data_IF_556892282611
#
_entry.id   IF_556892282611
#
_cell.length_a   1.000
_cell.length_b   1.000
_cell.length_c   1.000
_cell.angle_alpha   90.00
_cell.angle_beta   90.00
_cell.angle_gamma   90.00
#
_symmetry.space_group_name_H-M   'P 1'
#
loop_
_entity.id
_entity.type
_entity.pdbx_description
1 polymer ?
#
# COMPACT_ATOMS: atom_id res chain seq x y z
N UNK A 1 38.51 -67.10 -27.98
CA UNK A 1 38.82 -67.57 -27.33
C UNK A 1 40.32 -67.37 -27.02
N UNK A 2 40.59 -65.99 -25.50
CA UNK A 2 41.98 -65.97 -26.10
C UNK A 2 43.37 -67.04 -25.56
N UNK A 3 44.24 -66.95 -26.16
CA UNK A 3 45.14 -68.02 -25.83
C UNK A 3 45.91 -67.25 -24.49
N UNK A 4 46.11 -68.41 -23.60
CA UNK A 4 46.75 -68.62 -22.06
C UNK A 4 48.37 -68.52 -22.50
N UNK A 5 49.08 -68.06 -21.79
CA UNK A 5 50.15 -67.68 -21.87
C UNK A 5 50.95 -67.99 -20.33
N UNK A 6 51.81 -69.01 -19.98
CA UNK A 6 52.73 -68.34 -18.63
C UNK A 6 53.37 -67.39 -17.95
N UNK A 7 53.14 -66.11 -17.24
CA UNK A 7 53.91 -65.48 -17.33
C UNK A 7 55.54 -65.54 -16.61
N UNK A 8 56.58 -65.86 -17.33
CA UNK A 8 57.89 -65.43 -16.51
C UNK A 8 58.71 -64.88 -16.32
N UNK A 9 58.18 -63.46 -16.41
CA UNK A 9 59.16 -62.69 -16.31
C UNK A 9 58.87 -62.09 -14.91
N UNK A 10 59.71 -61.25 -14.42
CA UNK A 10 59.18 -60.08 -13.23
C UNK A 10 58.68 -59.06 -13.64
N UNK A 11 57.72 -58.74 -12.88
CA UNK A 11 56.87 -57.51 -12.66
C UNK A 11 56.98 -56.72 -11.52
N UNK A 12 57.80 -55.45 -11.71
CA UNK A 12 57.60 -54.54 -10.57
C UNK A 12 56.99 -53.62 -11.24
N UNK A 13 55.77 -52.86 -10.10
CA UNK A 13 55.27 -51.72 -10.48
C UNK A 13 55.97 -49.79 -10.19
N UNK A 14 56.38 -49.46 -10.94
CA UNK A 14 56.92 -48.13 -10.50
C UNK A 14 56.10 -47.15 -10.89
N UNK A 15 55.92 -46.26 -9.61
CA UNK A 15 54.96 -44.97 -10.15
C UNK A 15 55.30 -44.01 -10.30
N UNK A 16 55.12 -43.65 -11.54
CA UNK A 16 55.32 -42.37 -12.38
C UNK A 16 53.99 -41.30 -12.40
N UNK A 17 52.97 -41.50 -11.77
CA UNK A 17 51.62 -41.27 -11.83
C UNK A 17 51.60 -39.31 -11.87
N UNK A 18 51.79 -38.23 -11.70
CA UNK A 18 51.63 -37.10 -10.88
C UNK A 18 50.37 -37.00 -10.60
N UNK A 19 49.86 -37.80 -9.62
CA UNK A 19 48.68 -37.42 -8.42
C UNK A 19 49.05 -37.26 -7.42
N UNK A 20 48.63 -35.85 -6.69
CA UNK A 20 48.55 -35.58 -5.42
C UNK A 20 48.94 -36.67 -4.61
N UNK A 21 49.85 -36.70 -3.71
CA UNK A 21 50.05 -37.03 -2.32
C UNK A 21 49.01 -36.77 -1.51
N UNK A 22 49.24 -37.74 -0.45
CA UNK A 22 48.39 -37.21 1.29
C UNK A 22 48.80 -35.94 1.27
N UNK A 23 50.30 -36.14 1.73
CA UNK A 23 50.90 -34.35 2.34
C UNK A 23 50.47 -33.39 1.42
N UNK A 24 50.68 -33.33 -0.13
CA UNK A 24 50.12 -32.03 -0.81
C UNK A 24 48.51 -31.65 -0.92
N UNK A 25 48.10 -32.91 -0.47
CA UNK A 25 46.12 -32.35 -0.44
C UNK A 25 45.82 -32.16 0.74
N UNK A 26 46.81 -32.67 2.12
CA UNK A 26 46.18 -31.99 3.55
C UNK A 26 46.84 -30.48 3.36
N UNK A 27 47.85 -30.47 2.67
CA UNK A 27 48.54 -29.10 2.96
C UNK A 27 47.49 -27.79 2.33
N UNK A 28 46.69 -28.47 0.90
CA UNK A 28 46.05 -27.97 0.34
C UNK A 28 44.58 -27.80 1.19
N UNK A 29 44.20 -28.53 1.41
CA UNK A 29 43.01 -28.42 2.78
C UNK A 29 43.30 -27.41 3.26
N UNK A 30 44.42 -27.57 4.38
CA UNK A 30 44.78 -26.72 5.55
C UNK A 30 44.82 -25.09 4.73
N UNK A 31 45.39 -24.78 3.42
CA UNK A 31 45.54 -23.40 2.81
C UNK A 31 44.05 -22.89 3.04
N UNK A 32 43.18 -23.47 2.22
CA UNK A 32 41.74 -23.49 2.53
C UNK A 32 40.44 -23.20 2.89
N UNK A 33 40.79 -24.06 4.20
CA UNK A 33 39.98 -23.89 5.54
C UNK A 33 38.63 -24.83 4.64
N UNK A 34 38.09 -25.14 4.14
CA UNK A 34 36.82 -25.37 3.27
C UNK A 34 35.77 -26.12 3.96
N UNK A 35 34.73 -25.58 4.31
CA UNK A 35 33.75 -26.28 5.39
C UNK A 35 33.21 -27.24 4.69
N UNK A 36 33.62 -28.30 3.60
CA UNK A 36 32.91 -28.79 3.00
C UNK A 36 33.61 -29.64 1.99
N UNK A 37 34.20 -30.92 2.05
CA UNK A 37 34.84 -31.66 1.06
C UNK A 37 34.27 -32.75 0.46
N UNK A 38 34.23 -32.79 -1.12
CA UNK A 38 33.70 -34.13 -1.26
C UNK A 38 34.49 -34.69 -2.23
N UNK A 39 34.85 -35.94 -1.95
CA UNK A 39 35.93 -36.51 -2.62
C UNK A 39 35.14 -37.64 -3.68
N UNK A 40 36.03 -37.59 -4.62
CA UNK A 40 35.73 -38.26 -5.86
C UNK A 40 37.20 -38.48 -6.27
N UNK A 41 37.38 -39.58 -8.12
CA UNK A 41 37.85 -39.86 -8.35
C UNK A 41 38.82 -40.31 -7.71
N UNK A 42 38.68 -41.54 -7.33
CA UNK A 42 39.85 -42.67 -6.28
C UNK A 42 39.19 -43.88 -5.79
N UNK A 43 40.03 -44.65 -6.12
CA UNK A 43 39.69 -46.23 -5.65
C UNK A 43 38.89 -46.12 -4.13
N UNK A 44 37.64 -46.63 -3.84
CA UNK A 44 36.85 -46.88 -2.63
C UNK A 44 37.86 -46.73 -1.59
N UNK A 45 38.63 -48.09 -1.40
CA UNK A 45 39.35 -48.21 0.00
C UNK A 45 40.03 -47.01 0.10
N UNK A 46 40.94 -47.01 -0.77
CA UNK A 46 41.76 -45.28 -0.71
C UNK A 46 41.17 -44.04 -0.18
N UNK A 47 40.12 -44.21 -1.19
CA UNK A 47 39.10 -42.23 -0.78
C UNK A 47 38.31 -42.88 0.98
N UNK A 48 38.02 -43.94 0.97
CA UNK A 48 37.82 -44.30 2.81
C UNK A 48 39.26 -43.85 3.64
N UNK A 49 40.44 -44.11 3.34
CA UNK A 49 41.76 -44.16 4.37
C UNK A 49 41.67 -42.56 3.75
N UNK A 50 41.75 -41.83 3.05
CA UNK A 50 41.82 -40.64 3.07
C UNK A 50 40.99 -39.99 3.90
N UNK A 51 39.73 -40.18 3.28
CA UNK A 51 38.71 -39.58 4.43
C UNK A 51 38.73 -39.87 5.73
N UNK A 52 39.29 -40.76 6.27
CA UNK A 52 39.82 -41.05 7.97
C UNK A 52 40.78 -40.36 8.47
N UNK A 53 41.35 -40.35 7.49
CA UNK A 53 43.01 -39.60 7.43
C UNK A 53 42.38 -38.00 7.69
N UNK A 54 41.86 -37.20 7.46
CA UNK A 54 41.08 -35.97 7.10
C UNK A 54 40.93 -35.92 8.58
N UNK A 55 39.35 -36.63 8.80
CA UNK A 55 38.66 -36.57 9.36
C UNK A 55 39.25 -36.59 10.90
N UNK A 56 39.90 -37.20 11.24
CA UNK A 56 41.10 -37.43 12.47
C UNK A 56 41.72 -35.89 12.88
N UNK A 57 42.59 -36.24 11.57
CA UNK A 57 43.41 -34.44 11.64
C UNK A 57 42.81 -33.10 11.65
N UNK A 58 41.13 -32.99 11.58
CA UNK A 58 40.53 -31.67 12.26
C UNK A 58 39.63 -32.11 13.20
N UNK A 59 39.90 -33.75 13.56
CA UNK A 59 38.22 -33.67 14.81
C UNK A 59 38.65 -32.81 16.19
N UNK A 60 40.12 -31.74 16.50
CA UNK A 60 40.51 -31.62 17.26
C UNK A 60 40.01 -29.66 17.47
N UNK A 61 40.28 -29.36 16.32
CA UNK A 61 39.66 -28.14 15.60
C UNK A 61 38.17 -27.66 16.11
N UNK A 62 37.86 -26.62 17.14
CA UNK A 62 36.91 -25.90 17.20
C UNK A 62 35.81 -24.99 16.57
N UNK A 63 37.59 -24.12 15.75
CA UNK A 63 37.28 -23.20 14.50
C UNK A 63 37.09 -23.72 13.68
N UNK A 64 37.46 -24.60 12.96
CA UNK A 64 37.19 -25.24 11.44
C UNK A 64 36.62 -26.78 11.64
N UNK A 65 35.20 -26.46 11.17
CA UNK A 65 34.66 -27.94 10.85
C UNK A 65 34.52 -27.78 9.96
N UNK A 66 34.83 -28.96 9.39
CA UNK A 66 35.20 -29.45 7.76
C UNK A 66 34.15 -30.50 8.09
N UNK A 67 33.26 -30.64 6.87
CA UNK A 67 32.27 -32.05 6.60
C UNK A 67 32.61 -32.40 5.81
N UNK A 68 33.67 -34.20 5.58
CA UNK A 68 33.87 -34.57 4.44
C UNK A 68 32.97 -36.11 4.17
N UNK A 69 32.83 -35.52 2.68
CA UNK A 69 31.73 -37.08 2.05
C UNK A 69 32.61 -37.30 0.95
N UNK A 70 32.14 -38.52 0.73
CA UNK A 70 32.40 -39.84 0.26
C UNK A 70 31.33 -40.58 -0.64
N UNK A 71 30.95 -39.50 -1.50
CA UNK A 71 29.07 -40.39 -2.65
C UNK A 71 29.79 -40.95 -3.31
N UNK A 72 29.10 -42.10 -3.22
CA UNK A 72 29.00 -43.10 -4.73
C UNK A 72 28.62 -42.41 -5.77
N UNK A 73 28.71 -43.41 -6.95
CA UNK A 73 27.86 -43.10 -8.50
C UNK A 73 26.54 -43.07 -7.97
N UNK A 74 25.74 -41.50 -8.46
CA UNK A 74 24.27 -41.83 -7.76
C UNK A 74 23.81 -41.24 -6.91
N UNK A 75 24.81 -40.72 -5.35
CA UNK A 75 24.51 -40.54 -4.36
C UNK A 75 24.46 -38.98 -4.29
N UNK A 76 23.50 -38.38 -4.35
CA UNK A 76 23.48 -36.86 -3.70
C UNK A 76 24.03 -36.49 -2.38
N UNK A 77 24.67 -35.56 -2.52
CA UNK A 77 25.14 -34.62 -1.20
C UNK A 77 24.26 -33.39 -1.39
N UNK A 78 23.71 -33.14 -0.65
CA UNK A 78 22.57 -32.00 -0.19
C UNK A 78 23.50 -31.38 0.91
N UNK A 79 23.71 -29.63 0.16
CA UNK A 79 24.14 -28.84 1.19
C UNK A 79 23.55 -27.46 1.74
N UNK A 80 23.07 -26.95 2.76
CA UNK A 80 22.13 -26.34 2.60
C UNK A 80 23.08 -24.71 2.71
N UNK A 81 23.13 -23.91 2.02
CA UNK A 81 23.21 -22.50 1.74
C UNK A 81 22.42 -21.48 2.37
N UNK A 82 22.39 -20.71 3.54
CA UNK A 82 21.71 -19.76 4.05
C UNK A 82 22.08 -18.49 3.48
N UNK A 83 22.35 -18.21 2.47
CA UNK A 83 21.99 -16.86 1.91
C UNK A 83 21.49 -15.66 2.17
N UNK A 84 21.54 -14.43 2.89
CA UNK A 84 21.23 -13.45 2.91
C UNK A 84 20.52 -13.09 1.89
N UNK A 85 19.46 -12.31 2.13
CA UNK A 85 19.19 -12.02 0.82
C UNK A 85 19.22 -10.61 1.22
N UNK A 86 20.59 -9.76 0.54
CA UNK A 86 20.52 -7.79 0.72
C UNK A 86 19.66 -7.56 -0.77
N UNK A 87 18.98 -6.56 -0.30
CA UNK A 87 18.62 -5.53 -1.27
C UNK A 87 18.76 -4.46 -1.16
N UNK A 88 19.41 -3.67 -2.39
CA UNK A 88 19.73 -2.41 -2.87
C UNK A 88 18.28 -1.40 -3.29
N UNK A 89 18.61 -0.87 -2.10
CA UNK A 89 17.76 0.45 -2.49
C UNK A 89 18.40 1.30 -3.52
N UNK A 90 17.84 1.97 -4.26
CA UNK A 90 17.41 2.82 -5.48
C UNK A 90 16.95 3.78 -5.73
N UNK A 91 17.41 5.02 -6.91
CA UNK A 91 16.31 6.30 -7.16
C UNK A 91 16.11 7.38 -5.84
N UNK A 92 14.94 7.69 -6.33
CA UNK A 92 13.91 8.24 -4.90
C UNK A 92 14.64 8.03 -3.13
N UNK A 93 14.13 6.89 -3.28
CA UNK A 93 13.71 6.09 -1.70
C UNK A 93 15.10 6.12 -1.52
N UNK A 94 16.39 6.30 -2.05
CA UNK A 94 17.54 6.10 -1.25
C UNK A 94 18.45 7.79 -1.40
N UNK A 95 17.48 8.74 -1.37
CA UNK A 95 17.76 10.20 -1.42
C UNK A 95 18.11 10.22 0.01
N UNK A 96 17.77 9.74 1.34
CA UNK A 96 17.90 9.67 1.97
C UNK A 96 18.08 8.48 3.08
N UNK A 97 19.60 9.20 3.88
CA UNK A 97 20.76 8.11 4.82
C UNK A 97 19.47 6.63 5.51
N UNK A 98 19.63 5.38 5.48
CA UNK A 98 18.73 4.32 6.02
C UNK A 98 18.73 5.13 7.69
N UNK A 99 17.85 4.77 8.22
CA UNK A 99 17.65 5.45 9.85
C UNK A 99 16.83 3.79 10.08
N UNK A 100 17.52 2.95 11.43
CA UNK A 100 16.62 2.05 11.99
C UNK A 100 14.98 2.15 12.68
N UNK A 101 14.20 0.97 12.31
CA UNK A 101 13.16 1.57 12.40
C UNK A 101 12.34 1.91 10.87
N UNK A 102 13.13 2.79 10.36
CA UNK A 102 12.45 3.45 9.12
C UNK A 102 11.71 2.93 8.45
N UNK A 103 10.94 2.70 8.11
CA UNK A 103 9.69 1.95 7.11
C UNK A 103 9.98 2.27 5.77
N UNK A 104 10.12 1.29 4.82
CA UNK A 104 10.58 1.62 3.36
C UNK A 104 9.22 0.47 2.53
N UNK A 105 8.61 1.31 1.72
CA UNK A 105 7.80 1.45 0.95
C UNK A 105 8.20 1.34 -0.97
N UNK A 106 7.76 0.81 -1.60
CA UNK A 106 8.49 0.19 -2.84
C UNK A 106 8.45 -0.58 -3.55
N UNK A 107 8.85 -0.61 -5.21
CA UNK A 107 8.42 -2.09 -5.76
C UNK A 107 10.13 -3.15 -5.77
N UNK A 108 9.65 -4.54 -5.41
CA UNK A 108 10.79 -4.90 -5.03
C UNK A 108 11.02 -5.54 -6.81
N UNK A 109 12.12 -5.40 -7.31
CA UNK A 109 12.08 -5.85 -8.74
C UNK A 109 14.00 -6.97 -8.42
N UNK A 110 13.35 -8.22 -8.86
CA UNK A 110 14.59 -9.01 -8.72
C UNK A 110 15.06 -9.66 -10.07
N UNK A 111 16.48 -9.24 -10.16
CA UNK A 111 17.10 -9.43 -11.50
C UNK A 111 18.30 -10.83 -10.66
N UNK A 112 17.94 -11.73 -11.24
CA UNK A 112 18.85 -13.03 -11.06
C UNK A 112 18.92 -13.21 -9.20
N UNK A 113 20.05 -13.14 -8.69
CA UNK A 113 19.97 -12.95 -7.09
C UNK A 113 20.57 -11.80 -6.75
N UNK A 114 20.13 -10.26 -7.52
CA UNK A 114 19.84 -9.38 -6.80
C UNK A 114 18.57 -9.05 -6.60
N UNK A 115 18.46 -8.16 -6.03
CA UNK A 115 17.53 -7.72 -5.54
C UNK A 115 17.19 -6.16 -5.12
N UNK A 116 16.69 -5.24 -6.19
CA UNK A 116 16.29 -3.95 -6.02
C UNK A 116 15.06 -3.02 -5.50
N UNK A 117 15.05 -2.57 -4.56
CA UNK A 117 14.10 -1.62 -4.45
C UNK A 117 14.17 -0.56 -4.45
N UNK A 118 12.89 -0.42 -5.73
CA UNK A 118 12.39 1.24 -6.41
C UNK A 118 11.17 1.57 -6.16
N UNK A 119 11.41 2.98 -6.13
CA UNK A 119 9.77 3.94 -6.22
C UNK A 119 8.87 3.66 -7.48
N UNK A 120 7.87 3.12 -7.54
CA UNK A 120 6.81 3.29 -8.82
C UNK A 120 7.25 4.77 -10.02
N UNK A 121 7.85 5.49 -9.53
CA UNK A 121 8.03 6.55 -10.47
C UNK A 121 9.67 6.41 -10.82
N UNK A 122 10.47 5.92 -10.39
CA UNK A 122 11.61 5.49 -10.66
C UNK A 122 11.87 3.96 -11.86
N UNK A 123 10.97 3.28 -11.80
CA UNK A 123 10.91 1.91 -12.48
C UNK A 123 11.18 1.42 -14.10
N UNK A 124 10.79 3.09 -14.71
CA UNK A 124 11.34 3.45 -16.12
C UNK A 124 12.99 3.53 -16.36
N UNK A 125 13.35 4.07 -15.34
CA UNK A 125 14.78 4.83 -15.13
C UNK A 125 15.73 3.99 -14.99
N UNK A 126 15.38 2.98 -14.47
CA UNK A 126 16.40 1.85 -14.02
C UNK A 126 15.77 0.02 -14.61
N UNK A 127 14.50 0.08 -14.83
CA UNK A 127 13.92 -1.46 -15.44
C UNK A 127 14.09 -1.29 -17.06
N UNK A 128 14.27 -2.12 -17.73
CA UNK A 128 12.83 -2.12 -18.90
C UNK A 128 11.84 -1.80 -19.14
N UNK A 129 11.51 -2.16 -17.82
CA UNK A 129 9.70 -2.04 -17.79
C UNK A 129 9.25 -0.59 -17.96
N UNK A 130 8.51 -0.78 -18.69
CA UNK A 130 7.25 0.94 -19.15
C UNK A 130 5.77 0.33 -18.03
N UNK A 131 5.61 1.71 -17.06
CA UNK A 131 4.71 1.84 -16.51
C UNK A 131 3.55 2.46 -17.82
N UNK A 132 2.52 1.52 -17.76
CA UNK A 132 1.70 1.70 -18.30
C UNK A 132 0.08 1.78 -17.51
N UNK A 133 -0.37 3.04 -17.96
CA UNK A 133 -2.35 3.02 -17.31
C UNK A 133 -2.78 2.90 -18.09
N UNK A 134 -4.05 2.23 -17.76
CA UNK A 134 -5.16 2.10 -18.86
C UNK A 134 -6.41 2.52 -18.47
N UNK A 135 -6.51 3.80 -19.41
CA UNK A 135 -7.52 4.73 -19.48
C UNK A 135 -9.16 4.08 -19.59
N UNK A 136 -10.13 3.42 -19.40
CA UNK A 136 -11.23 3.73 -19.84
C UNK A 136 -12.67 4.30 -20.19
N UNK A 137 -13.35 4.59 -21.42
CA UNK A 137 -14.12 5.36 -21.63
C UNK A 137 -15.34 4.61 -22.15
N UNK A 138 -16.55 4.98 -21.62
CA UNK A 138 -17.61 4.34 -21.51
C UNK A 138 -18.75 5.53 -21.87
N UNK A 139 -19.64 5.00 -23.34
CA UNK A 139 -20.37 5.81 -23.31
C UNK A 139 -22.02 5.49 -23.09
N UNK A 140 -22.78 6.06 -22.37
CA UNK A 140 -24.12 5.45 -22.06
C UNK A 140 -24.74 6.32 -22.96
N UNK A 141 -26.23 5.71 -23.20
CA UNK A 141 -27.22 6.75 -23.72
C UNK A 141 -28.06 7.66 -22.35
N UNK A 142 -28.17 8.64 -22.36
CA UNK A 142 -28.88 9.20 -20.99
C UNK A 142 -29.80 10.46 -21.87
N UNK A 143 -30.83 10.96 -21.97
CA UNK A 143 -32.32 11.95 -22.33
C UNK A 143 -32.23 13.38 -21.10
N UNK A 144 -31.76 12.69 -19.57
CA UNK A 144 -32.41 14.15 -18.87
C UNK A 144 -31.43 15.20 -19.35
N UNK A 145 -31.50 15.66 -18.08
CA UNK A 145 -30.91 17.74 -17.87
C UNK A 145 -30.20 17.02 -17.05
N UNK A 146 -28.70 17.78 -17.36
CA UNK A 146 -27.42 17.82 -16.82
C UNK A 146 -27.89 17.69 -14.87
N UNK A 147 -28.93 19.07 -14.80
CA UNK A 147 -29.20 19.05 -13.55
C UNK A 147 -29.45 17.86 -12.25
N UNK A 148 -30.37 17.17 -13.20
CA UNK A 148 -31.08 16.05 -12.50
C UNK A 148 -30.04 14.99 -12.57
N UNK A 149 -28.91 14.42 -13.58
CA UNK A 149 -27.83 13.90 -13.67
C UNK A 149 -26.62 14.51 -12.12
N UNK A 150 -26.79 15.81 -12.02
CA UNK A 150 -25.49 16.14 -10.84
C UNK A 150 -26.11 15.70 -9.41
N UNK A 151 -27.98 16.06 -9.83
CA UNK A 151 -28.43 15.51 -8.15
C UNK A 151 -28.31 14.04 -8.07
N UNK A 152 -28.19 13.21 -9.00
CA UNK A 152 -28.52 11.68 -8.62
C UNK A 152 -27.40 11.02 -8.09
N UNK A 153 -26.29 11.75 -8.79
CA UNK A 153 -24.47 10.83 -8.88
C UNK A 153 -24.40 12.29 -7.27
N UNK A 154 -25.04 13.28 -6.94
CA UNK A 154 -24.66 13.95 -5.80
C UNK A 154 -24.81 12.95 -4.59
N UNK A 155 -26.20 12.38 -4.73
CA UNK A 155 -26.79 11.86 -3.59
C UNK A 155 -25.62 10.15 -3.44
N UNK A 156 -24.88 9.92 -4.42
CA UNK A 156 -24.02 8.58 -4.41
C UNK A 156 -22.89 9.30 -3.82
N UNK A 157 -21.53 10.08 -3.83
CA UNK A 157 -20.62 10.75 -3.52
C UNK A 157 -20.54 12.01 -2.26
N UNK A 158 -21.76 12.63 -2.15
CA UNK A 158 -22.17 13.54 -1.49
C UNK A 158 -20.68 15.11 -1.85
N UNK A 159 -19.80 14.44 -2.24
CA UNK A 159 -18.73 15.98 -3.00
C UNK A 159 -18.49 15.47 -4.24
N UNK A 160 -19.27 16.12 -5.24
CA UNK A 160 -18.74 16.51 -6.63
C UNK A 160 -18.49 18.06 -6.67
N UNK A 161 -16.87 17.75 -7.89
CA UNK A 161 -16.48 18.87 -8.55
C UNK A 161 -16.89 18.89 -9.59
N UNK A 162 -17.77 20.08 -10.09
CA UNK A 162 -18.01 20.37 -11.62
C UNK A 162 -16.65 20.86 -12.34
N UNK A 163 -16.43 20.27 -13.26
CA UNK A 163 -15.07 20.21 -14.05
C UNK A 163 -15.61 21.33 -14.99
N UNK A 164 -15.04 22.83 -14.77
CA UNK A 164 -15.59 23.77 -16.28
C UNK A 164 -14.06 23.21 -17.62
N UNK A 165 -14.93 23.58 -18.37
CA UNK A 165 -14.71 22.82 -19.99
C UNK A 165 -15.49 23.19 -20.82
N UNK A 166 -15.56 23.17 -22.31
CA UNK A 166 -16.58 23.12 -23.45
C UNK A 166 -17.62 22.64 -23.10
N UNK A 167 -17.57 21.40 -22.28
CA UNK A 167 -18.73 20.50 -21.72
C UNK A 167 -18.90 20.46 -20.58
N UNK A 168 -20.16 20.34 -20.17
CA UNK A 168 -21.12 20.29 -18.88
C UNK A 168 -20.15 19.11 -18.01
N UNK A 169 -18.84 18.72 -17.20
CA UNK A 169 -18.49 17.74 -16.59
C UNK A 169 -18.24 17.88 -15.05
N UNK A 170 -18.64 16.76 -14.66
CA UNK A 170 -18.40 16.64 -13.40
C UNK A 170 -18.04 15.29 -13.04
N UNK A 171 -16.97 15.45 -11.86
CA UNK A 171 -16.00 14.54 -11.25
C UNK A 171 -16.19 14.28 -10.25
N UNK A 172 -16.91 12.28 -10.32
CA UNK A 172 -17.31 12.14 -9.28
C UNK A 172 -16.07 11.05 -8.35
N UNK A 173 -15.69 11.03 -7.24
CA UNK A 173 -14.96 10.43 -6.51
C UNK A 173 -13.71 10.85 -6.77
N UNK A 174 -13.44 12.15 -6.85
CA UNK A 174 -12.34 12.45 -7.48
C UNK A 174 -11.46 11.87 -8.87
N UNK A 175 -11.82 10.66 -9.00
CA UNK A 175 -11.08 9.97 -10.03
C UNK A 175 -12.33 9.97 -11.68
N UNK A 176 -13.41 9.98 -11.48
CA UNK A 176 -13.89 9.59 -12.18
C UNK A 176 -14.89 10.94 -13.01
N UNK A 177 -14.42 10.90 -14.64
CA UNK A 177 -15.13 12.10 -15.03
C UNK A 177 -16.57 12.16 -15.87
N UNK A 178 -17.35 12.27 -15.20
CA UNK A 178 -18.93 12.78 -16.16
C UNK A 178 -19.02 13.23 -17.04
N UNK A 179 -19.24 13.37 -18.43
CA UNK A 179 -19.38 14.35 -19.33
C UNK A 179 -20.99 14.50 -20.10
N UNK A 180 -21.37 15.25 -20.10
CA UNK A 180 -22.68 15.52 -20.67
C UNK A 180 -22.25 15.65 -22.34
N UNK A 181 -22.24 14.95 -23.47
CA UNK A 181 -21.71 15.21 -24.75
C UNK A 181 -22.49 15.57 -25.49
N UNK A 182 -23.85 15.33 -25.50
CA UNK A 182 -25.02 15.65 -26.42
C UNK A 182 -26.41 15.38 -25.40
N UNK A 183 -27.79 15.80 -25.93
CA UNK A 183 -28.82 16.33 -25.22
C UNK A 183 -29.10 14.56 -24.63
N UNK A 184 -28.56 13.53 -25.34
CA UNK A 184 -29.21 12.26 -25.45
C UNK A 184 -27.45 11.24 -24.82
N UNK A 185 -26.66 11.69 -24.79
CA UNK A 185 -25.41 10.88 -24.04
C UNK A 185 -24.39 11.40 -23.64
N UNK A 186 -23.68 10.45 -22.45
CA UNK A 186 -22.94 11.03 -21.31
C UNK A 186 -22.24 10.01 -21.21
N UNK A 187 -20.77 10.43 -21.21
CA UNK A 187 -19.17 9.86 -21.30
C UNK A 187 -18.12 9.99 -19.87
N UNK A 188 -18.39 8.69 -19.57
CA UNK A 188 -17.88 8.40 -18.43
C UNK A 188 -16.47 8.00 -18.41
N UNK A 189 -15.26 8.84 -18.67
CA UNK A 189 -13.95 8.08 -18.16
C UNK A 189 -12.80 7.98 -17.28
N UNK A 190 -12.49 7.13 -16.97
CA UNK A 190 -11.42 7.16 -15.62
C UNK A 190 -10.38 6.43 -16.11
N UNK A 191 -8.96 6.49 -14.76
CA UNK A 191 -8.31 4.96 -14.68
C UNK A 191 -8.75 3.93 -14.23
N UNK A 192 -8.22 2.82 -15.00
CA UNK A 192 -8.77 1.40 -14.43
C UNK A 192 -7.67 1.33 -13.49
N UNK A 193 -8.72 0.75 -12.16
CA UNK A 193 -8.29 -0.15 -11.00
C UNK A 193 -8.78 -0.28 -10.36
N UNK A 194 -8.99 -1.70 -9.36
CA UNK A 194 -9.85 -2.11 -8.90
C UNK A 194 -11.00 -1.81 -8.00
N UNK A 195 -10.32 -0.59 -7.30
CA UNK A 195 -10.96 0.73 -6.91
C UNK A 195 -11.90 1.71 -7.81
N UNK A 196 -11.60 1.88 -8.66
CA UNK A 196 -12.06 3.14 -9.77
C UNK A 196 -12.92 2.07 -10.76
N UNK A 197 -12.74 1.05 -11.02
CA UNK A 197 -13.67 0.68 -11.74
C UNK A 197 -15.22 -0.20 -10.50
N UNK A 198 -15.16 -0.35 -9.69
CA UNK A 198 -15.81 -0.56 -8.62
C UNK A 198 -17.18 1.05 -8.89
N UNK A 199 -16.28 1.86 -8.46
CA UNK A 199 -16.84 3.25 -8.72
C UNK A 199 -17.65 3.41 -9.73
N UNK A 200 -16.50 3.09 -10.62
CA UNK A 200 -17.47 3.48 -12.04
C UNK A 200 -18.41 2.71 -12.52
N UNK A 201 -18.67 1.75 -11.80
CA UNK A 201 -19.85 1.07 -11.70
C UNK A 201 -21.10 1.17 -11.38
N UNK A 202 -20.74 1.87 -10.10
CA UNK A 202 -21.85 2.45 -9.44
C UNK A 202 -22.77 3.46 -9.94
N UNK A 203 -21.44 4.25 -10.33
CA UNK A 203 -21.59 5.57 -11.28
C UNK A 203 -22.41 5.27 -12.39
N UNK A 204 -22.39 4.26 -13.50
CA UNK A 204 -23.25 3.80 -14.30
C UNK A 204 -24.68 3.21 -14.08
N UNK A 205 -24.35 2.39 -12.77
CA UNK A 205 -25.97 2.41 -12.40
C UNK A 205 -26.49 3.14 -12.14
N UNK A 206 -25.83 4.44 -11.38
CA UNK A 206 -26.94 6.05 -11.15
C UNK A 206 -27.11 6.52 -12.01
N UNK A 207 -26.23 6.43 -13.15
CA UNK A 207 -26.86 6.83 -14.62
C UNK A 207 -28.09 6.53 -15.19
N UNK A 208 -27.73 5.16 -15.42
CA UNK A 208 -29.11 4.10 -15.91
C UNK A 208 -30.70 4.21 -15.16
N UNK A 209 -30.12 4.01 -13.97
CA UNK A 209 -30.98 5.05 -12.73
C UNK A 209 -32.02 6.17 -13.30
N UNK A 210 -31.42 7.32 -13.23
CA UNK A 210 -31.70 8.54 -13.53
C UNK A 210 -32.08 8.85 -15.10
N UNK A 211 -31.72 7.58 -16.07
CA UNK A 211 -32.52 7.70 -17.11
C UNK A 211 -33.96 7.05 -17.43
N UNK A 212 -34.52 5.82 -16.51
CA UNK A 212 -35.59 5.00 -16.37
C UNK A 212 -36.67 6.15 -15.35
N UNK A 213 -35.85 7.02 -14.31
CA UNK A 213 -36.59 8.00 -13.70
C UNK A 213 -37.01 9.35 -14.26
N UNK A 214 -37.44 9.61 -14.96
CA UNK A 214 -37.56 10.94 -15.33
C UNK A 214 -37.89 11.90 -14.43
N UNK A 215 -37.08 12.36 -13.72
CA UNK A 215 -37.52 13.22 -12.70
C UNK A 215 -37.25 14.59 -13.53
N UNK A 216 -38.85 15.45 -13.42
CA UNK A 216 -38.71 17.06 -13.97
C UNK A 216 -37.51 17.54 -13.39
N UNK A 217 -37.03 18.46 -14.25
CA UNK A 217 -35.75 19.67 -13.28
C UNK A 217 -36.87 20.45 -12.17
N UNK A 218 -38.21 20.54 -12.26
CA UNK A 218 -39.06 21.17 -11.40
C UNK A 218 -39.52 20.68 -10.19
N UNK A 219 -38.95 19.40 -10.15
CA UNK A 219 -39.57 17.82 -9.07
C UNK A 219 -38.28 17.91 -8.41
N UNK A 220 -37.01 18.27 -8.76
CA UNK A 220 -35.70 18.09 -8.16
C UNK A 220 -36.00 18.68 -6.30
N UNK A 221 -35.60 18.16 -5.47
CA UNK A 221 -35.41 18.25 -4.03
C UNK A 221 -34.71 19.94 -4.23
N UNK A 222 -35.19 20.76 -4.50
CA UNK A 222 -34.20 22.14 -4.27
C UNK A 222 -33.78 22.08 -3.12
N UNK A 223 -32.25 22.01 -2.73
CA UNK A 223 -31.21 21.60 -1.23
C UNK A 223 -31.32 20.78 -1.03
N UNK A 224 -30.28 19.50 -1.53
CA UNK A 224 -29.55 19.10 -0.64
C UNK A 224 -29.37 19.76 0.19
N UNK A 225 -29.53 19.59 1.63
CA UNK A 225 -29.73 20.67 3.02
C UNK A 225 -28.47 20.97 3.17
N UNK A 226 -27.86 22.26 2.62
CA UNK A 226 -26.35 22.68 3.96
C UNK A 226 -27.69 23.06 4.88
N UNK A 227 -27.68 22.76 5.86
CA UNK A 227 -28.29 23.04 7.08
C UNK A 227 -28.29 24.56 7.28
N UNK A 228 -30.20 25.04 6.97
CA UNK A 228 -30.21 26.59 6.29
C UNK A 228 -29.86 27.07 7.48
N UNK A 229 -29.03 27.82 7.61
CA UNK A 229 -28.28 28.78 8.88
C UNK A 229 -28.83 29.57 9.81
N UNK A 230 -30.01 29.84 9.10
CA UNK A 230 -31.15 30.30 10.05
C UNK A 230 -32.24 29.55 10.57
N UNK A 231 -32.29 28.34 10.15
CA UNK A 231 -32.50 27.44 11.08
C UNK A 231 -32.17 27.02 12.04
N UNK A 232 -30.72 26.38 11.65
CA UNK A 232 -29.47 26.59 12.60
C UNK A 232 -29.82 27.38 13.80
N UNK A 233 -29.38 28.71 13.85
CA UNK A 233 -29.40 29.76 14.48
C UNK A 233 -30.98 29.88 15.26
N UNK A 234 -31.79 29.81 14.47
CA UNK A 234 -33.33 29.35 15.49
C UNK A 234 -33.87 28.25 16.28
N UNK A 235 -32.94 26.86 15.83
CA UNK A 235 -33.57 25.89 16.71
C UNK A 235 -31.79 26.14 18.03
N UNK A 236 -31.02 26.78 17.81
CA UNK A 236 -29.60 27.02 18.65
C UNK A 236 -30.20 28.04 20.02
N UNK A 237 -31.26 29.04 18.85
CA UNK A 237 -31.58 30.07 20.48
C UNK A 237 -32.75 29.28 21.15
N UNK A 238 -33.59 28.42 20.62
CA UNK A 238 -34.65 27.92 21.31
C UNK A 238 -34.10 26.72 22.58
N UNK A 239 -33.19 25.89 21.65
CA UNK A 239 -32.09 25.14 22.61
C UNK A 239 -31.62 25.66 24.23
N UNK A 240 -30.86 26.52 23.68
CA UNK A 240 -30.04 27.47 24.55
C UNK A 240 -30.77 28.17 25.26
N UNK A 241 -32.11 28.56 25.41
CA UNK A 241 -33.02 29.69 25.91
C UNK A 241 -33.87 28.24 26.70
N UNK A 242 -34.35 27.02 26.06
CA UNK A 242 -34.24 25.83 26.92
C UNK A 242 -33.23 25.48 28.42
N UNK A 243 -32.71 25.43 27.92
CA UNK A 243 -31.59 25.08 28.94
C UNK A 243 -30.95 26.09 29.58
N UNK A 244 -30.52 27.22 29.81
CA UNK A 244 -30.73 28.44 30.29
C UNK A 244 -31.37 29.29 31.04
N UNK A 245 -32.72 29.48 30.26
CA UNK A 245 -33.74 30.34 30.41
C UNK A 245 -33.78 31.80 29.41
N UNK A 246 -34.83 32.07 29.03
CA UNK A 246 -35.11 33.04 27.93
C UNK A 246 -33.82 34.30 27.77
N UNK A 247 -34.22 34.35 29.48
CA UNK A 247 -33.56 35.77 30.01
C UNK A 247 -31.54 35.61 29.58
N UNK A 248 -31.48 34.69 29.33
CA UNK A 248 -29.63 34.01 29.54
C UNK A 248 -29.42 34.26 28.08
N UNK A 249 -29.98 34.46 26.98
CA UNK A 249 -29.71 34.34 25.80
C UNK A 249 -29.99 35.64 25.07
N UNK A 250 -29.31 36.08 24.00
CA UNK A 250 -28.97 37.18 23.98
C UNK A 250 -29.75 37.46 22.77
N UNK A 251 -30.87 37.84 22.68
CA UNK A 251 -31.88 38.12 21.23
C UNK A 251 -31.53 38.78 20.17
N UNK A 252 -30.43 39.27 20.14
CA UNK A 252 -30.05 40.14 18.81
C UNK A 252 -28.38 39.14 18.57
N UNK A 253 -28.50 38.25 17.39
CA UNK A 253 -27.28 37.89 16.97
C UNK A 253 -26.59 39.21 15.92
N UNK A 254 -25.51 39.93 16.89
CA UNK A 254 -24.80 40.40 15.81
C UNK A 254 -24.23 39.70 14.35
N UNK A 255 -24.15 39.70 13.40
CA UNK A 255 -23.31 38.64 12.62
C UNK A 255 -23.13 37.21 12.72
N UNK A 256 -22.07 36.95 12.92
CA UNK A 256 -22.08 34.94 12.59
C UNK A 256 -21.64 35.00 14.30
N UNK A 257 -21.80 35.95 15.33
CA UNK A 257 -21.86 35.45 16.79
C UNK A 257 -22.83 35.35 17.88
N UNK A 258 -22.69 34.40 18.50
CA UNK A 258 -24.13 34.98 19.22
C UNK A 258 -23.45 34.66 20.88
N UNK A 259 -24.19 35.58 21.74
CA UNK A 259 -24.07 35.35 23.10
C UNK A 259 -24.64 34.86 23.81
N UNK A 260 -24.36 34.28 25.24
CA UNK A 260 -24.93 33.56 26.42
C UNK A 260 -24.44 34.03 27.25
N UNK A 261 -25.42 34.67 28.56
CA UNK A 261 -25.17 35.48 29.62
C UNK A 261 -25.77 34.27 30.72
N UNK A 262 -24.61 34.24 31.46
CA UNK A 262 -25.37 32.74 32.57
C UNK A 262 -24.65 32.91 34.25
N UNK A 263 -25.05 33.67 34.58
CA UNK A 263 -24.92 33.87 36.04
C UNK A 263 -22.97 35.17 36.55
N UNK A 264 -23.69 36.03 35.43
CA UNK A 264 -22.02 36.76 35.22
C UNK A 264 -21.18 36.09 34.57
N UNK A 265 -21.00 35.24 33.95
CA UNK A 265 -20.71 34.99 32.86
C UNK A 265 -20.91 34.42 31.38
N UNK A 266 -19.80 35.12 30.81
CA UNK A 266 -20.37 35.76 28.94
C UNK A 266 -20.04 34.26 28.29
N UNK A 267 -20.46 33.58 27.61
CA UNK A 267 -20.23 32.75 26.26
C UNK A 267 -20.36 33.24 24.67
N UNK A 268 -18.89 33.30 23.82
CA UNK A 268 -19.09 33.93 23.16
C UNK A 268 -19.00 32.30 21.76
N UNK A 269 -19.91 32.49 21.31
CA UNK A 269 -20.53 31.12 19.98
C UNK A 269 -20.27 31.64 18.40
N UNK A 270 -19.12 31.07 17.93
CA UNK A 270 -19.02 31.63 16.60
C UNK A 270 -19.72 30.98 15.54
N UNK A 271 -20.85 30.72 14.74
CA UNK A 271 -21.65 30.12 14.30
C UNK A 271 -21.29 29.91 12.78
N UNK A 272 -19.72 30.17 12.54
CA UNK A 272 -19.38 29.60 11.20
C UNK A 272 -18.05 28.52 11.50
N UNK A 273 -17.67 28.63 12.82
CA UNK A 273 -16.61 27.83 13.03
C UNK A 273 -17.31 26.50 13.90
N UNK A 274 -18.22 26.58 15.01
CA UNK A 274 -18.55 26.24 16.07
C UNK A 274 -18.17 26.23 17.63
N UNK A 275 -17.34 26.91 17.13
CA UNK A 275 -16.07 27.56 18.99
C UNK A 275 -16.94 28.18 19.60
N UNK A 276 -16.83 28.10 20.90
CA UNK A 276 -17.27 28.47 21.83
C UNK A 276 -16.22 29.08 22.63
N UNK A 277 -16.44 30.19 23.22
CA UNK A 277 -15.38 30.86 24.10
C UNK A 277 -15.99 31.43 25.54
N UNK A 278 -15.41 30.82 26.36
CA UNK A 278 -16.39 31.80 27.57
C UNK A 278 -14.85 32.85 28.87
N UNK A 279 -15.30 33.38 29.24
CA UNK A 279 -13.74 33.92 30.22
C UNK A 279 -14.72 33.75 31.25
N UNK A 280 -14.08 32.98 32.26
CA UNK A 280 -14.03 32.50 33.74
C UNK A 280 -14.91 31.57 34.01
N UNK A 281 -15.73 30.70 33.36
CA UNK A 281 -16.30 29.36 33.62
C UNK A 281 -16.02 28.25 32.65
N UNK A 282 -15.01 27.00 33.00
CA UNK A 282 -14.93 25.80 31.73
C UNK A 282 -16.32 25.40 31.67
N UNK A 283 -16.90 25.13 32.61
CA UNK A 283 -17.66 24.14 32.47
C UNK A 283 -19.18 24.37 31.79
N UNK A 284 -19.39 25.83 31.68
CA UNK A 284 -20.65 26.48 30.76
C UNK A 284 -19.85 26.83 29.65
N UNK A 285 -18.27 26.51 28.94
CA UNK A 285 -17.89 26.42 28.07
C UNK A 285 -17.61 24.99 27.29
N UNK A 286 -17.87 23.81 27.92
CA UNK A 286 -18.07 22.50 27.30
C UNK A 286 -19.41 22.12 26.98
N UNK A 287 -20.90 22.94 28.23
CA UNK A 287 -21.59 22.11 28.30
C UNK A 287 -22.41 23.24 26.78
N UNK A 288 -22.29 24.44 26.57
CA UNK A 288 -22.72 25.01 25.26
C UNK A 288 -21.67 24.62 23.91
N UNK A 289 -20.30 24.54 23.92
CA UNK A 289 -19.79 23.29 23.22
C UNK A 289 -20.88 22.08 22.61
N UNK A 290 -20.66 21.34 23.60
CA UNK A 290 -21.95 20.36 23.54
C UNK A 290 -22.97 20.23 22.81
N UNK A 291 -23.48 21.16 23.25
CA UNK A 291 -24.69 21.37 22.59
C UNK A 291 -25.16 22.00 21.09
N UNK A 292 -23.86 23.23 20.98
CA UNK A 292 -23.94 23.26 19.54
C UNK A 292 -23.53 22.42 19.12
N UNK A 293 -22.46 21.21 19.65
CA UNK A 293 -22.29 20.81 17.97
C UNK A 293 -23.13 19.18 17.92
N UNK A 294 -23.57 18.53 19.16
CA UNK A 294 -24.79 17.83 19.06
C UNK A 294 -25.90 18.50 17.98
N UNK A 295 -25.98 19.51 17.80
CA UNK A 295 -27.52 20.17 17.23
C UNK A 295 -27.03 20.00 15.64
N UNK A 296 -25.82 20.83 15.72
CA UNK A 296 -25.24 20.59 14.39
C UNK A 296 -25.03 19.29 13.59
N UNK A 297 -24.94 18.15 14.70
CA UNK A 297 -24.92 16.88 14.10
C UNK A 297 -26.02 15.96 13.53
N UNK A 298 -27.03 16.84 14.49
CA UNK A 298 -28.51 16.32 14.10
C UNK A 298 -29.07 16.87 13.05
N UNK A 299 -28.85 17.79 12.44
CA UNK A 299 -28.94 18.89 11.44
C UNK A 299 -28.28 18.60 10.02
N UNK A 300 -27.52 18.15 10.35
CA UNK A 300 -26.30 18.33 8.88
C UNK A 300 -26.85 16.56 8.65
N UNK A 301 -26.65 16.34 7.46
CA UNK A 301 -27.08 14.97 6.74
C UNK A 301 -25.65 14.25 7.10
N UNK A 302 -26.01 13.06 7.28
CA UNK A 302 -25.04 11.96 8.27
C UNK A 302 -24.08 12.07 7.21
N UNK A 303 -22.79 12.35 7.49
CA UNK A 303 -21.55 12.02 6.26
C UNK A 303 -21.19 10.44 6.69
N UNK A 304 -21.59 9.45 5.89
CA UNK A 304 -21.28 8.37 5.51
C UNK A 304 -20.35 7.87 4.27
#
# INVERSE_FOLDING_TARGET
>A
MGQKLPLKMSVDYISFSAHTDYQQTSEFIRCLHPPHIVLVHGEQNEMGRLKAAIVREYEDDIETRIDVHNPRNTQAVELYFRGEKTAKVMGTLAVQAPSPGRQLSGVLVKRNFSYHLLSPADLSKYTDMVMSTVGQRLSLSYTGSFQVLHFFLNQLSGDIEIVEGQKKSLRVFGNITVTQESSSMVLLEWNSSPINDLFADAVVTVVLRAQCSPIAPRNLPTSLAKVDRMHFTECLMETLAGMFGEDSVGKVVKGERMMVTVNDHCAHINLRSLEVKCDGDDTLQQIVSTAVTKLYNSMAPVKV
#
